data_IF_997591625719
#
_entry.id   IF_997591625719
#
_cell.length_a   1.000
_cell.length_b   1.000
_cell.length_c   1.000
_cell.angle_alpha   90.00
_cell.angle_beta   90.00
_cell.angle_gamma   90.00
#
_symmetry.space_group_name_H-M   'P 1'
#
loop_
_entity.id
_entity.type
_entity.pdbx_description
1 polymer ?
#
# COMPACT_ATOMS: atom_id res chain seq x y z
N UNK A 1 3.33 11.40 -1.79
CA UNK A 1 3.42 11.12 -2.88
C UNK A 1 3.12 12.36 -3.60
N UNK A 2 3.57 13.20 -4.57
CA UNK A 2 3.56 14.48 -5.79
C UNK A 2 1.77 14.06 -6.30
N UNK A 3 1.83 15.28 -6.60
CA UNK A 3 0.29 15.37 -6.56
C UNK A 3 -0.47 15.03 -7.94
N UNK A 4 0.69 15.24 -9.08
CA UNK A 4 0.15 14.26 -10.54
C UNK A 4 0.02 13.23 -10.20
N UNK A 5 1.01 12.27 -9.68
CA UNK A 5 0.88 10.74 -8.82
C UNK A 5 -0.30 10.63 -8.32
N UNK A 6 -1.10 11.15 -7.55
CA UNK A 6 -1.81 10.75 -6.66
C UNK A 6 -2.85 11.38 -7.41
N UNK A 7 -3.10 12.26 -8.55
CA UNK A 7 -4.44 12.62 -9.81
C UNK A 7 -4.44 11.34 -10.29
N UNK A 8 -3.48 10.71 -11.05
CA UNK A 8 -3.31 9.60 -11.74
C UNK A 8 -3.73 8.37 -11.48
N UNK A 9 -3.69 7.69 -9.91
CA UNK A 9 -3.76 6.82 -9.15
C UNK A 9 -5.09 6.87 -8.59
N UNK A 10 -6.15 8.01 -8.80
CA UNK A 10 -7.21 8.51 -8.56
C UNK A 10 -8.12 8.13 -10.04
N UNK A 11 -7.87 8.53 -10.75
CA UNK A 11 -8.38 8.19 -12.36
C UNK A 11 -8.30 6.74 -12.46
N UNK A 12 -6.75 6.07 -12.35
CA UNK A 12 -6.88 4.78 -12.60
C UNK A 12 -7.93 3.36 -11.63
N UNK A 13 -8.29 4.01 -10.62
CA UNK A 13 -9.21 3.45 -10.16
C UNK A 13 -9.91 3.54 -9.83
N UNK A 14 -10.70 4.78 -10.18
CA UNK A 14 -11.89 5.37 -10.59
C UNK A 14 -12.31 4.30 -11.85
N UNK A 15 -11.59 4.39 -12.93
CA UNK A 15 -11.83 3.65 -14.15
C UNK A 15 -11.99 2.63 -14.66
N UNK A 16 -11.07 1.64 -13.32
CA UNK A 16 -10.90 0.16 -13.76
C UNK A 16 -11.66 -1.00 -13.58
N UNK A 17 -12.29 -1.61 -14.38
CA UNK A 17 -13.73 -2.83 -14.23
C UNK A 17 -12.99 -3.86 -13.89
N UNK A 18 -11.76 -3.75 -13.42
CA UNK A 18 -11.23 -5.18 -12.59
C UNK A 18 -10.47 -4.70 -10.97
N UNK A 19 -10.28 -5.95 -10.45
CA UNK A 19 -9.79 -5.31 -9.08
C UNK A 19 -7.88 -4.98 -9.15
N UNK A 20 -7.88 -4.11 -8.40
CA UNK A 20 -6.71 -3.08 -8.82
C UNK A 20 -5.76 -3.64 -7.41
N UNK A 21 -4.79 -4.10 -7.79
CA UNK A 21 -3.52 -4.34 -6.51
C UNK A 21 -2.70 -3.10 -6.62
N UNK A 22 -2.65 -2.18 -5.86
CA UNK A 22 -1.57 -0.94 -5.81
C UNK A 22 -0.18 -1.12 -5.22
N UNK A 23 0.82 -0.82 -5.54
CA UNK A 23 1.99 -0.49 -5.23
C UNK A 23 2.62 0.88 -5.65
N UNK A 24 3.51 1.51 -4.21
CA UNK A 24 4.03 3.01 -4.01
C UNK A 24 5.36 2.50 -3.60
N UNK A 25 6.26 3.17 -3.33
CA UNK A 25 7.10 3.67 -2.84
C UNK A 25 6.96 3.88 -1.43
N UNK A 26 6.53 5.11 -1.71
CA UNK A 26 5.96 5.55 -0.53
C UNK A 26 4.83 5.09 0.34
N UNK A 27 4.51 5.52 1.75
CA UNK A 27 3.66 5.07 2.44
C UNK A 27 2.17 5.35 1.86
N UNK A 28 1.19 4.97 1.82
CA UNK A 28 -0.45 5.75 1.10
C UNK A 28 -1.25 5.78 2.44
N UNK A 29 -0.65 5.94 3.64
CA UNK A 29 -1.34 5.81 5.15
C UNK A 29 -0.31 6.12 6.60
N UNK A 30 -0.26 7.08 6.95
CA UNK A 30 0.18 7.55 8.30
C UNK A 30 0.10 5.75 9.14
N UNK A 31 -0.77 5.72 9.02
CA UNK A 31 -1.49 3.95 9.63
C UNK A 31 -0.09 2.63 9.73
N UNK A 32 0.49 3.16 8.23
CA UNK A 32 1.68 2.12 8.09
C UNK A 32 2.95 2.62 8.40
N UNK A 33 3.06 3.84 9.22
CA UNK A 33 4.52 4.43 10.26
C UNK A 33 4.56 3.22 10.66
N UNK A 34 5.92 3.23 11.14
CA UNK A 34 6.18 2.02 12.23
C UNK A 34 6.29 2.48 13.34
N UNK A 35 6.22 1.96 14.73
CA UNK A 35 6.11 2.40 16.32
C UNK A 35 6.76 3.80 16.74
N UNK A 36 8.02 3.10 16.04
CA UNK A 36 9.37 4.14 16.57
C UNK A 36 9.34 5.18 16.04
N UNK A 37 8.54 5.41 14.55
CA UNK A 37 8.46 7.15 13.98
C UNK A 37 7.16 7.56 13.55
N UNK A 38 6.54 7.30 15.09
CA UNK A 38 5.45 8.10 14.73
C UNK A 38 4.70 9.21 15.44
N UNK A 39 6.17 9.71 16.11
CA UNK A 39 6.39 10.93 16.40
C UNK A 39 7.39 11.50 15.79
N UNK A 40 7.57 11.23 14.67
CA UNK A 40 8.32 12.08 13.78
C UNK A 40 7.67 13.52 13.17
N UNK A 41 8.10 14.21 12.80
CA UNK A 41 7.70 15.96 12.54
C UNK A 41 8.62 15.62 10.39
N UNK A 42 8.89 14.24 10.19
CA UNK A 42 9.19 14.12 9.19
C UNK A 42 8.48 13.22 8.38
N UNK A 43 7.32 12.87 9.29
CA UNK A 43 6.44 11.62 9.02
C UNK A 43 5.97 12.34 7.33
N UNK A 44 5.78 13.39 6.77
CA UNK A 44 4.87 14.03 5.88
C UNK A 44 5.60 13.84 4.57
N UNK A 45 7.23 13.19 4.68
CA UNK A 45 8.07 13.12 3.65
C UNK A 45 7.90 11.76 3.48
N UNK A 46 7.20 10.55 4.41
CA UNK A 46 7.28 8.80 4.39
C UNK A 46 6.35 8.85 3.73
N UNK A 47 4.84 9.55 4.21
CA UNK A 47 3.52 9.14 4.25
C UNK A 47 2.65 9.97 2.95
N UNK A 48 1.57 9.44 2.85
CA UNK A 48 0.27 10.37 2.36
C UNK A 48 -0.83 10.10 2.93
N UNK A 49 -1.66 10.35 2.70
CA UNK A 49 -3.41 10.74 3.46
C UNK A 49 -4.03 10.48 2.52
N UNK A 50 -3.80 8.86 1.72
CA UNK A 50 -4.44 8.29 0.48
C UNK A 50 -5.60 7.29 1.07
N UNK A 51 -5.91 7.18 2.56
CA UNK A 51 -6.94 6.08 3.13
C UNK A 51 -8.25 5.90 2.60
N UNK A 52 -8.78 7.38 1.72
CA UNK A 52 -10.08 7.42 0.84
C UNK A 52 -9.72 6.79 -0.41
N UNK A 53 -8.97 5.98 -0.92
CA UNK A 53 -8.24 5.19 -2.19
C UNK A 53 -8.83 3.87 -1.66
N UNK A 54 -8.51 3.30 0.00
CA UNK A 54 -8.51 1.85 0.48
C UNK A 54 -10.54 2.10 0.21
N UNK A 55 -10.81 1.67 -1.39
CA UNK A 55 -12.36 1.49 -1.31
C UNK A 55 -12.08 0.61 -3.21
N UNK A 56 -13.07 -0.18 -3.05
CA UNK A 56 -13.36 -1.14 -4.71
C UNK A 56 -13.30 -0.08 -5.85
N UNK A 57 -12.12 -0.24 -6.73
CA UNK A 57 -11.85 -1.76 -7.01
C UNK A 57 -10.26 -2.36 -5.96
N UNK A 58 -10.09 -1.59 -5.27
CA UNK A 58 -8.67 -2.10 -4.74
C UNK A 58 -8.74 -3.21 -3.66
N UNK A 59 -8.11 -3.89 -4.04
CA UNK A 59 -8.22 -5.01 -3.27
C UNK A 59 -6.81 -5.45 -2.48
N UNK A 60 -5.98 -4.84 -3.04
CA UNK A 60 -4.71 -4.71 -2.03
C UNK A 60 -3.81 -3.60 -2.25
N UNK A 61 -2.38 -2.66 -1.12
CA UNK A 61 -1.66 -2.16 -1.39
C UNK A 61 -0.37 -2.60 -0.74
N UNK A 62 0.62 -2.46 -1.68
CA UNK A 62 2.48 -2.97 -1.61
C UNK A 62 2.66 -1.57 -1.19
N UNK A 63 3.32 -1.25 -0.30
CA UNK A 63 4.45 -0.10 0.30
C UNK A 63 5.57 -0.58 0.38
N UNK A 64 6.34 0.69 0.73
CA UNK A 64 7.94 0.71 1.01
C UNK A 64 8.35 1.64 1.81
N UNK A 65 9.86 2.24 1.78
CA UNK A 65 10.14 3.55 1.93
C UNK A 65 10.79 3.49 4.15
N UNK A 66 9.82 3.28 4.70
CA UNK A 66 10.21 3.16 5.91
C UNK A 66 11.05 2.17 6.38
N UNK A 67 11.93 1.22 5.51
CA UNK A 67 12.67 0.34 6.35
C UNK A 67 12.48 -0.56 7.33
N UNK A 68 11.14 -1.48 7.14
CA UNK A 68 10.76 -2.36 8.20
C UNK A 68 9.34 -3.11 7.75
N UNK A 69 8.99 -4.07 8.39
CA UNK A 69 7.77 -4.54 8.51
C UNK A 69 6.70 -4.07 8.41
N UNK A 70 5.58 -3.56 7.82
CA UNK A 70 4.11 -3.57 8.79
C UNK A 70 3.33 -4.29 7.73
N UNK A 71 2.16 -4.45 8.43
CA UNK A 71 0.79 -4.94 7.92
C UNK A 71 -0.34 -4.59 8.44
N UNK A 72 -1.28 -3.87 7.79
CA UNK A 72 -2.81 -3.28 8.27
C UNK A 72 -3.59 -3.35 7.19
N UNK A 73 -4.48 -3.62 7.81
CA UNK A 73 -6.27 -3.41 6.99
C UNK A 73 -7.16 -1.87 7.28
N UNK A 74 -6.92 -1.58 5.81
CA UNK A 74 -6.88 0.02 6.06
C UNK A 74 -8.53 -0.21 5.00
N UNK A 75 -9.66 0.13 5.55
CA UNK A 75 -11.08 0.20 5.05
C UNK A 75 -11.14 -1.38 4.83
N UNK A 76 -11.07 -2.09 5.44
CA UNK A 76 -11.01 -3.68 4.76
C UNK A 76 -10.03 -3.78 3.91
N UNK A 77 -9.18 -3.37 3.15
CA UNK A 77 -8.14 -3.46 2.13
C UNK A 77 -6.69 -3.92 2.93
N UNK A 78 -6.44 -4.75 2.98
CA UNK A 78 -4.43 -5.23 3.27
C UNK A 78 -4.12 -4.20 2.26
N UNK A 79 -3.14 -3.73 3.59
CA UNK A 79 -1.92 -2.77 3.29
C UNK A 79 -0.69 -3.39 3.35
N UNK A 80 0.30 -3.82 2.86
CA UNK A 80 1.76 -4.30 3.23
C UNK A 80 2.93 -3.83 3.12
N UNK A 81 3.58 -3.48 3.97
CA UNK A 81 5.50 -3.32 3.85
C UNK A 81 6.25 -4.55 4.18
N UNK A 82 7.29 -4.71 3.51
CA UNK A 82 8.36 -6.00 3.75
C UNK A 82 9.36 -4.81 3.49
N UNK A 83 10.18 -3.99 3.91
CA UNK A 83 11.27 -3.05 3.53
C UNK A 83 12.29 -3.26 4.04
N UNK A 84 13.45 -3.68 3.84
CA UNK A 84 15.01 -4.48 4.37
C UNK A 84 15.29 -3.42 4.99
N UNK A 85 15.78 -2.26 4.19
CA UNK A 85 16.49 -1.10 4.58
C UNK A 85 18.30 -1.50 4.35
N UNK A 86 18.76 -0.42 4.42
CA UNK A 86 20.46 -0.53 4.21
C UNK A 86 20.88 -1.94 5.40
N UNK A 87 22.03 -2.15 5.01
CA UNK A 87 22.91 -3.40 5.85
C UNK A 87 23.12 -2.66 7.04
N UNK A 88 23.58 -1.67 7.57
CA UNK A 88 24.08 -0.87 8.65
C UNK A 88 22.69 -0.78 9.77
N UNK A 89 21.42 -0.38 8.84
CA UNK A 89 19.94 -0.91 9.44
C UNK A 89 19.87 -1.71 10.78
N UNK A 90 19.22 -1.85 11.48
CA UNK A 90 18.47 -3.11 12.11
C UNK A 90 17.67 -3.84 11.61
N UNK A 91 17.04 -4.90 11.09
CA UNK A 91 16.27 -5.35 10.59
C UNK A 91 15.02 -4.79 11.59
N UNK A 92 14.49 -4.60 11.01
CA UNK A 92 12.71 -4.11 11.94
C UNK A 92 11.65 -4.83 11.13
N UNK A 93 11.50 -6.02 11.71
CA UNK A 93 10.63 -7.10 11.46
C UNK A 93 10.82 -7.65 9.76
N UNK A 94 11.42 -7.22 9.51
CA UNK A 94 11.51 -7.30 7.84
C UNK A 94 12.47 -9.00 7.46
N UNK A 95 11.50 -9.82 6.31
CA UNK A 95 12.51 -10.71 5.88
C UNK A 95 12.45 -11.40 4.17
N UNK A 96 13.63 -12.02 3.93
CA UNK A 96 14.17 -12.13 2.72
C UNK A 96 12.93 -13.11 2.16
N UNK A 97 12.49 -13.99 2.42
CA UNK A 97 11.51 -15.17 2.20
C UNK A 97 10.31 -14.56 2.74
N UNK A 98 9.89 -13.48 2.65
CA UNK A 98 8.53 -12.88 2.41
C UNK A 98 7.60 -12.96 1.54
N UNK A 99 6.55 -14.01 1.46
CA UNK A 99 5.59 -13.84 0.50
C UNK A 99 4.26 -13.34 0.84
N UNK A 100 3.62 -12.33 0.33
CA UNK A 100 2.37 -11.94 0.41
C UNK A 100 1.52 -12.58 -0.78
N UNK A 101 0.24 -13.30 -0.45
CA UNK A 101 -0.58 -13.80 -1.62
C UNK A 101 -1.67 -13.21 -1.60
N UNK A 102 -2.07 -12.89 -2.73
CA UNK A 102 -3.28 -11.78 -2.81
C UNK A 102 -4.18 -12.93 -3.73
N UNK A 103 -5.53 -13.63 -3.12
CA UNK A 103 -6.02 -13.85 -4.13
C UNK A 103 -7.33 -12.92 -4.28
N UNK A 104 -7.33 -13.41 -5.61
CA UNK A 104 -8.59 -12.41 -6.29
C UNK A 104 -9.75 -13.18 -6.90
N UNK A 105 -10.65 -13.27 -5.80
CA UNK A 105 -12.42 -13.93 -6.40
C UNK A 105 -12.74 -13.05 -7.21
N UNK A 106 -12.76 -13.27 -8.52
CA UNK A 106 -13.60 -12.97 -9.60
C UNK A 106 -15.02 -13.02 -9.27
N UNK A 107 -15.73 -12.06 -8.89
CA UNK A 107 -17.62 -12.34 -9.33
C UNK A 107 -17.82 -12.50 -10.73
N UNK A 108 -18.68 -13.77 -10.61
CA UNK A 108 -18.98 -14.06 -11.86
C UNK A 108 -19.35 -12.82 -12.94
N UNK A 109 -19.45 -11.90 -12.12
CA UNK A 109 -20.39 -10.24 -13.50
C UNK A 109 -18.78 -10.10 -14.13
N UNK A 110 -17.87 -10.35 -14.18
CA UNK A 110 -16.51 -9.36 -14.55
C UNK A 110 -16.37 -10.62 -16.25
N UNK A 111 -17.11 -11.88 -16.21
CA UNK A 111 -16.84 -12.85 -17.42
C UNK A 111 -18.13 -12.31 -18.23
N UNK A 112 -18.90 -11.76 -18.43
CA UNK A 112 -20.42 -11.70 -18.88
C UNK A 112 -20.67 -10.67 -20.45
N UNK A 113 -19.35 -9.77 -20.93
CA UNK A 113 -19.30 -9.16 -21.84
C UNK A 113 -18.21 -8.86 -23.09
N UNK A 114 -18.15 -10.23 -23.21
CA UNK A 114 -17.86 -10.48 -24.22
C UNK A 114 -18.88 -11.53 -25.42
#
# INVERSE_FOLDING_TARGET
MHNKSKKYLESLIETSPKPVLIMTHHLPSYEMILPMFKSSPYNSHYASNLNYLFKKPVVSWVCGHSHGFNKKVINGIPCIMNSIGYPSEPRRGSSLDFVFECTIFADKQYYNND
#
